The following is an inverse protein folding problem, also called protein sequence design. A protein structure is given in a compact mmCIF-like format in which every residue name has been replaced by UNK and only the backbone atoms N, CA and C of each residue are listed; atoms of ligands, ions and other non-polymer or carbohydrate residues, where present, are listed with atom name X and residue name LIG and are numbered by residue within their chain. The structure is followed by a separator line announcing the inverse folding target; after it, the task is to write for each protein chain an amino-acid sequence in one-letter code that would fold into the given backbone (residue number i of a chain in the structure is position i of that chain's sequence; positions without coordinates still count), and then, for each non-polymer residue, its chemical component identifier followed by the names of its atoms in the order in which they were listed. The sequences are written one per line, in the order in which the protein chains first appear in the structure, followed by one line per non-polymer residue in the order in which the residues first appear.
data_IF_977420514618
#
_entry.id   IF_977420514618
#
_cell.length_a   1.000
_cell.length_b   1.000
_cell.length_c   1.000
_cell.angle_alpha   90.00
_cell.angle_beta   90.00
_cell.angle_gamma   90.00
#
_symmetry.space_group_name_H-M   'P 1'
#
loop_
_entity.id
_entity.type
_entity.pdbx_description
1 polymer ?
#
# COMPACT_ATOMS: atom_id res chain seq x y z
N UNK A 1 0.86 11.77 9.81
CA UNK A 1 0.21 11.17 8.98
C UNK A 1 -0.60 10.28 9.52
N UNK A 2 -1.84 10.06 9.08
CA UNK A 2 -2.46 8.84 9.26
C UNK A 2 -2.65 8.10 7.55
N UNK A 3 -2.72 6.72 7.80
CA UNK A 3 -2.55 5.97 6.74
C UNK A 3 -4.15 5.06 7.37
N UNK A 4 -4.47 4.78 6.69
CA UNK A 4 -6.26 3.92 6.02
C UNK A 4 -6.09 2.78 5.30
N UNK A 5 -5.97 1.13 6.03
CA UNK A 5 -5.96 0.59 5.18
C UNK A 5 -7.51 -0.61 5.26
N UNK A 6 -7.83 -0.78 4.13
CA UNK A 6 -9.25 -1.40 4.17
C UNK A 6 -8.65 -3.13 3.14
N UNK A 7 -8.20 -4.32 3.96
CA UNK A 7 -8.79 -5.31 3.12
C UNK A 7 -9.91 -6.30 2.92
N UNK A 8 -10.16 -6.41 1.76
CA UNK A 8 -10.87 -7.22 0.94
C UNK A 8 -10.95 -8.32 0.64
N UNK A 9 -10.57 -9.80 1.16
CA UNK A 9 -11.07 -10.91 0.79
C UNK A 9 -11.93 -11.16 0.05
N UNK A 10 -11.90 -11.92 -1.43
CA UNK A 10 -12.97 -12.48 -2.65
C UNK A 10 -12.36 -13.70 -2.56
N UNK A 11 -12.81 -15.13 -2.32
CA UNK A 11 -12.17 -16.26 -3.10
C UNK A 11 -10.84 -16.49 -2.47
N UNK A 12 -9.60 -16.34 -3.38
CA UNK A 12 -8.10 -16.88 -3.45
C UNK A 12 -7.77 -15.41 -4.10
N UNK A 13 -8.23 -14.27 -3.74
CA UNK A 13 -8.00 -12.79 -4.11
C UNK A 13 -8.16 -12.20 -2.85
N UNK A 14 -6.93 -11.16 -2.84
CA UNK A 14 -6.88 -9.81 -1.76
C UNK A 14 -7.02 -8.73 -2.52
N UNK A 15 -7.96 -8.15 -2.13
CA UNK A 15 -7.78 -6.04 -2.83
C UNK A 15 -7.65 -5.93 -1.19
N UNK A 16 -6.49 -4.89 -1.26
CA UNK A 16 -5.83 -4.14 -0.53
C UNK A 16 -6.10 -2.59 -0.79
N UNK A 17 -6.21 -1.67 -0.60
CA UNK A 17 -6.89 -0.45 -0.33
C UNK A 17 -6.07 0.55 0.69
N UNK A 18 -5.43 1.26 0.46
CA UNK A 18 -4.30 2.32 0.77
C UNK A 18 -5.33 3.41 0.94
N UNK A 19 -5.49 4.51 1.84
CA UNK A 19 -6.02 5.84 1.40
C UNK A 19 -4.62 6.58 2.43
N UNK A 20 -4.70 7.96 2.33
CA UNK A 20 -4.39 8.68 3.21
C UNK A 20 -5.66 10.10 3.92
N UNK A 21 -5.46 10.29 5.04
CA UNK A 21 -6.03 11.48 6.53
C UNK A 21 -4.75 12.21 6.44
N UNK A 22 -4.41 13.46 6.49
CA UNK A 22 -3.76 14.42 6.13
C UNK A 22 -4.10 15.85 6.13
N UNK A 23 -4.73 16.72 6.74
CA UNK A 23 -5.01 17.71 6.46
C UNK A 23 -4.05 18.76 6.30
N UNK A 24 -2.97 18.37 5.95
CA UNK A 24 -2.06 19.54 6.19
C UNK A 24 -0.33 18.85 5.38
N UNK A 25 -0.25 18.06 4.65
CA UNK A 25 0.76 17.61 3.88
C UNK A 25 0.74 16.23 3.04
N UNK A 26 1.81 16.35 2.27
CA UNK A 26 1.94 15.82 0.85
C UNK A 26 1.30 14.44 0.54
N UNK A 27 2.47 13.94 -0.40
CA UNK A 27 1.72 12.94 -1.10
C UNK A 27 2.27 11.85 -0.50
N UNK A 28 1.98 10.76 -0.07
CA UNK A 28 2.79 9.73 0.67
C UNK A 28 3.46 8.28 -0.37
N UNK A 29 4.46 8.11 -0.23
CA UNK A 29 5.22 6.79 -0.99
C UNK A 29 4.74 5.65 0.22
N UNK A 30 4.10 4.52 -0.83
CA UNK A 30 4.09 3.37 0.04
C UNK A 30 4.97 1.84 -0.65
N UNK A 31 4.36 0.89 0.30
CA UNK A 31 5.13 -0.21 -0.73
C UNK A 31 4.19 -1.44 0.64
N UNK A 32 4.30 -2.77 0.61
CA UNK A 32 3.08 -3.37 0.79
C UNK A 32 4.06 -4.49 1.02
N UNK A 33 4.05 -5.15 2.05
CA UNK A 33 4.54 -6.40 2.58
C UNK A 33 3.06 -7.75 3.18
N UNK A 34 3.41 -8.25 1.84
CA UNK A 34 2.20 -9.85 2.24
C UNK A 34 2.78 -11.08 2.52
N UNK A 35 2.41 -11.66 3.81
CA UNK A 35 2.60 -12.55 4.29
C UNK A 35 1.97 -13.62 4.56
N UNK A 36 2.09 -14.86 3.80
CA UNK A 36 0.68 -16.07 3.73
C UNK A 36 1.96 -16.94 4.05
N UNK A 37 1.83 -17.76 5.14
CA UNK A 37 2.41 -19.28 5.63
C UNK A 37 3.94 -18.56 5.46
N UNK A 38 4.67 -19.51 4.84
CA UNK A 38 6.28 -19.06 4.55
C UNK A 38 6.73 -18.44 3.50
N UNK A 39 5.45 -17.83 2.90
CA UNK A 39 6.45 -16.82 1.77
C UNK A 39 5.90 -15.35 2.00
N UNK A 40 6.57 -14.38 1.99
CA UNK A 40 6.60 -12.84 2.04
C UNK A 40 6.93 -12.56 0.56
N UNK A 41 5.60 -11.64 0.22
CA UNK A 41 5.85 -10.92 -1.35
C UNK A 41 5.76 -9.27 -1.13
N UNK A 42 6.89 -8.61 -1.38
CA UNK A 42 6.88 -7.46 -1.52
C UNK A 42 6.02 -6.45 -2.61
N UNK A 43 5.64 -5.71 -2.52
CA UNK A 43 4.94 -4.68 -3.75
C UNK A 43 5.36 -3.51 -3.61
N UNK A 44 5.63 -2.73 -4.76
CA UNK A 44 6.75 -1.58 -4.58
C UNK A 44 5.13 -0.62 -5.02
N UNK A 45 5.44 0.80 -4.95
CA UNK A 45 4.82 1.80 -5.73
C UNK A 45 4.20 1.36 -7.67
N UNK A 46 5.12 1.07 -7.74
CA UNK A 46 5.03 0.28 -9.54
C UNK A 46 3.51 -0.87 -9.33
N UNK A 47 3.88 -1.87 -8.46
CA UNK A 47 3.03 -2.67 -8.77
C UNK A 47 1.23 -2.67 -8.76
N UNK A 48 0.79 -1.21 -8.07
CA UNK A 48 -0.32 -0.88 -7.94
C UNK A 48 -0.90 -0.76 -8.78
N UNK A 49 -2.40 -1.04 -8.91
CA UNK A 49 -3.40 -0.91 -9.88
C UNK A 49 -3.74 0.75 -10.26
N UNK A 50 -4.11 1.42 -9.11
CA UNK A 50 -4.70 2.79 -9.21
C UNK A 50 -4.26 3.41 -8.34
N UNK A 51 -3.68 4.76 -8.48
CA UNK A 51 -2.98 5.43 -7.16
C UNK A 51 -1.70 6.05 -7.11
N UNK A 52 -1.09 4.53 -8.24
CA UNK A 52 0.76 4.95 -8.06
C UNK A 52 1.08 4.77 -7.27
N UNK A 53 2.35 5.21 -6.96
CA UNK A 53 3.63 5.78 -6.33
C UNK A 53 2.52 6.74 -4.96
N UNK A 54 2.04 7.44 -5.29
CA UNK A 54 1.79 8.16 -4.13
C UNK A 54 0.10 7.98 -3.53
N UNK A 55 0.08 8.09 -2.34
CA UNK A 55 -1.62 8.63 -1.97
C UNK A 55 -1.72 9.88 -1.48
N UNK A 56 -2.68 10.42 -2.01
CA UNK A 56 -3.06 11.88 -1.95
C UNK A 56 -4.10 12.01 -0.42
N UNK A 57 -3.96 12.59 0.56
CA UNK A 57 -4.97 13.24 1.37
C UNK A 57 -6.67 13.10 0.94
N UNK A 58 -7.43 12.22 1.83
CA UNK A 58 -9.04 12.77 1.39
C UNK A 58 -9.12 11.49 0.51
N UNK A 59 -8.43 10.99 -0.19
CA UNK A 59 -8.69 9.87 -1.70
C UNK A 59 -8.65 8.50 -0.93
N UNK A 60 -8.61 7.87 -1.52
CA UNK A 60 -8.58 6.07 -1.23
C UNK A 60 -8.53 5.73 -2.77
N UNK A 61 -6.70 5.62 -2.94
CA UNK A 61 -6.84 5.28 -4.27
C UNK A 61 -5.52 4.52 -5.05
N UNK A 62 -5.02 4.02 -3.18
CA UNK A 62 -4.04 3.07 -4.07
C UNK A 62 -4.80 1.46 -3.76
N UNK A 63 -5.04 0.88 -4.97
CA UNK A 63 -5.23 -0.44 -4.91
C UNK A 63 -4.31 -1.64 -5.48
N UNK A 64 -4.04 -2.27 -4.48
CA UNK A 64 -3.28 -3.49 -4.85
C UNK A 64 -4.63 -4.71 -5.01
N UNK A 65 -4.15 -5.42 -6.50
CA UNK A 65 -4.68 -6.63 -6.15
C UNK A 65 -4.16 -8.32 -6.09
N UNK A 66 -4.09 -8.80 -5.22
CA UNK A 66 -3.22 -10.00 -5.48
C UNK A 66 -4.02 -11.24 -5.53
N UNK A 67 -3.61 -12.41 -5.83
CA UNK A 67 -4.11 -13.92 -5.60
C UNK A 67 -3.27 -14.29 -4.14
N UNK A 68 -4.07 -15.02 -3.57
CA UNK A 68 -3.87 -15.43 -2.28
C UNK A 68 -4.50 -16.81 -2.09
N UNK A 69 -3.24 -17.70 -1.07
CA UNK A 69 -4.21 -19.14 -1.41
C UNK A 69 -4.82 -18.90 0.14
N UNK A 70 -5.58 -20.21 0.52
CA UNK A 70 -6.06 -20.40 1.99
C UNK A 70 -5.02 -19.92 3.12
N UNK A 71 -6.01 -20.26 4.40
CA UNK A 71 -5.13 -19.68 5.31
C UNK A 71 -5.31 -17.88 5.92
N UNK A 72 -3.93 -17.75 6.54
CA UNK A 72 -3.71 -16.41 6.98
C UNK A 72 -2.96 -15.60 6.59
N UNK A 73 -3.43 -14.31 6.21
CA UNK A 73 -2.60 -13.61 5.86
C UNK A 73 -2.51 -12.49 6.48
N UNK A 74 -1.13 -11.85 6.56
CA UNK A 74 -1.07 -10.74 6.78
C UNK A 74 -0.44 -9.66 6.24
N UNK A 75 -0.85 -8.45 5.80
CA UNK A 75 -0.61 -7.42 5.64
C UNK A 75 0.26 -6.35 6.20
N UNK A 76 1.63 -5.65 5.82
CA UNK A 76 2.12 -4.53 6.27
C UNK A 76 2.28 -3.69 5.29
N UNK A 77 1.79 -2.37 5.45
CA UNK A 77 2.27 -1.01 4.61
C UNK A 77 3.21 -0.46 5.31
N UNK A 78 4.26 0.01 4.85
CA UNK A 78 5.60 1.04 4.58
C UNK A 78 4.77 2.02 4.03
N UNK A 79 4.62 3.35 5.47
CA UNK A 79 4.27 4.35 4.44
C UNK A 79 5.32 5.73 5.13
N UNK A 80 5.78 6.26 3.80
CA UNK A 80 6.93 7.89 4.20
C UNK A 80 5.98 9.05 3.76
N UNK A 81 6.11 10.06 4.54
CA UNK A 81 5.87 11.24 3.99
C UNK A 81 6.97 11.34 2.55
N UNK A 82 6.11 12.45 1.58
CA UNK A 82 7.10 12.98 0.41
C UNK A 82 8.20 14.32 1.46
N UNK A 83 7.73 14.71 2.19
CA UNK A 83 8.66 15.36 2.66
C UNK A 83 9.86 14.88 4.00
N UNK A 84 9.87 13.42 4.16
CA UNK A 84 11.08 12.96 4.06
C UNK A 84 11.94 12.22 2.85
N UNK A 85 11.64 12.16 2.37
CA UNK A 85 12.47 11.27 0.96
C UNK A 85 13.13 12.18 0.38
N UNK A 86 14.75 11.93 0.65
CA UNK A 86 15.93 12.60 0.00
C UNK A 86 16.22 11.50 -0.73
N UNK A 87 16.43 12.32 -2.33
CA UNK A 87 16.41 11.77 -3.47
C UNK A 87 18.27 12.66 -3.62
N UNK A 88 18.81 11.79 -4.59
CA UNK A 88 20.03 12.38 -5.36
C UNK A 88 19.84 11.56 -6.75
N UNK A 89 20.64 12.43 -7.64
CA UNK A 89 20.68 12.05 -9.47
C UNK A 89 22.28 11.58 -9.51
N UNK A 90 22.66 10.81 -10.53
CA UNK A 90 24.02 11.14 -11.11
C UNK A 90 23.56 11.78 -12.32
#
# INVERSE_FOLDING_TARGET
MSVNIDLQRSGNNLNIMVGAKSETAPAILLWILVKQDDSERFFYPQNFSVGGAYVYPGLMQSKLNIGIGDGKVEVIVYAVSTNDIVSASA
#
